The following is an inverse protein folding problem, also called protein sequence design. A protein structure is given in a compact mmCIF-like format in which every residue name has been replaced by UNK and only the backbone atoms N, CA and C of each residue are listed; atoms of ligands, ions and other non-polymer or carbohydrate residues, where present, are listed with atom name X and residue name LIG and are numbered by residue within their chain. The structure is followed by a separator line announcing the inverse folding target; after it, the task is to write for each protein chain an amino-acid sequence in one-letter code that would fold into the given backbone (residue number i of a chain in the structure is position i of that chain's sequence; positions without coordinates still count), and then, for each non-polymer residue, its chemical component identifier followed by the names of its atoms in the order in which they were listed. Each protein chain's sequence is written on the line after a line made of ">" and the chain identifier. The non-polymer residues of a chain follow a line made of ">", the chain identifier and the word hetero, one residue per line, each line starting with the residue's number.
data_IF_473146025728
#
_entry.id   IF_473146025728
#
_cell.length_a   1.000
_cell.length_b   1.000
_cell.length_c   1.000
_cell.angle_alpha   90.00
_cell.angle_beta   90.00
_cell.angle_gamma   90.00
#
_symmetry.space_group_name_H-M   'P 1'
#
loop_
_entity.id
_entity.type
_entity.pdbx_description
1 polymer ?
#
# COMPACT_ATOMS: atom_id res chain seq x y z
N UNK A 1 -2.89 -0.75 15.27
CA UNK A 1 -3.48 -2.12 14.94
C UNK A 1 -2.42 -2.70 14.45
N UNK A 2 -2.58 -4.77 14.82
CA UNK A 2 -1.92 -5.57 14.79
C UNK A 2 -2.42 -6.56 13.64
N UNK A 3 -1.81 -6.32 12.65
CA UNK A 3 -2.11 -7.49 11.63
C UNK A 3 -1.25 -8.06 11.11
N UNK A 4 -1.62 -9.41 10.15
CA UNK A 4 -0.96 -10.72 10.46
C UNK A 4 -0.85 -10.82 8.91
N UNK A 5 0.12 -11.53 7.97
CA UNK A 5 0.04 -11.65 6.93
C UNK A 5 0.46 -13.49 7.07
N UNK A 6 -1.48 -14.58 6.97
CA UNK A 6 -1.12 -15.18 7.51
C UNK A 6 -0.12 -15.90 5.91
N UNK A 7 -0.24 -16.22 4.78
CA UNK A 7 0.33 -16.63 3.82
C UNK A 7 2.32 -16.33 3.97
N UNK A 8 2.78 -15.24 3.95
CA UNK A 8 3.59 -15.23 4.50
C UNK A 8 4.75 -15.06 6.02
N UNK A 9 3.34 -15.23 7.12
CA UNK A 9 3.79 -15.60 8.33
C UNK A 9 4.66 -14.96 8.94
N UNK A 10 4.39 -13.55 9.00
CA UNK A 10 4.62 -11.90 9.81
C UNK A 10 3.42 -11.32 10.36
N UNK A 11 3.91 -10.32 11.67
CA UNK A 11 2.92 -9.98 11.47
C UNK A 11 3.29 -8.66 12.12
N UNK A 12 2.50 -7.17 12.00
CA UNK A 12 3.36 -6.23 12.48
C UNK A 12 2.33 -5.17 13.12
N UNK A 13 2.95 -4.18 13.65
CA UNK A 13 2.18 -2.63 14.12
C UNK A 13 2.74 -1.55 13.27
N UNK A 14 1.92 -0.37 13.08
CA UNK A 14 2.52 0.62 12.47
C UNK A 14 1.66 1.52 12.70
N UNK A 15 2.52 3.02 12.84
CA UNK A 15 2.11 3.73 13.42
C UNK A 15 0.87 4.93 13.14
N UNK A 16 0.79 4.44 11.84
CA UNK A 16 -0.74 5.11 11.20
C UNK A 16 -1.03 4.93 9.35
N UNK A 17 -1.58 4.98 9.30
CA UNK A 17 -2.26 5.61 7.39
C UNK A 17 -2.69 7.08 7.39
N UNK A 18 -2.08 7.62 6.33
CA UNK A 18 -2.33 9.49 6.52
C UNK A 18 -2.98 9.35 4.86
N UNK A 19 -3.25 10.48 4.84
CA UNK A 19 -3.51 11.42 3.82
C UNK A 19 -2.42 12.00 3.31
N UNK A 20 -1.91 11.84 1.95
CA UNK A 20 -0.91 12.70 1.81
C UNK A 20 -0.33 12.98 0.25
N UNK A 21 -0.44 14.36 -0.40
CA UNK A 21 -0.85 14.51 -1.71
C UNK A 21 -1.42 13.65 -2.12
N UNK A 22 -3.28 14.44 -1.04
CA UNK A 22 -3.98 13.50 -2.06
C UNK A 22 -3.86 11.49 -2.09
N UNK A 23 -3.16 11.23 -1.48
CA UNK A 23 -3.23 9.34 -1.28
C UNK A 23 -2.78 9.34 -0.34
N UNK A 24 -3.96 7.56 -0.14
CA UNK A 24 -3.64 7.13 1.31
C UNK A 24 -2.05 6.88 1.16
N UNK A 25 -1.25 7.16 2.80
CA UNK A 25 0.01 6.30 2.28
C UNK A 25 0.06 5.92 4.04
N UNK A 26 1.00 4.55 3.95
CA UNK A 26 1.49 4.47 4.72
C UNK A 26 2.62 4.97 5.65
N UNK A 27 2.32 5.64 7.07
CA UNK A 27 3.23 6.67 8.18
C UNK A 27 4.03 5.68 9.01
N UNK A 28 5.50 6.38 9.30
CA UNK A 28 5.97 5.55 10.23
C UNK A 28 6.90 6.72 10.62
N UNK A 29 6.86 6.47 12.20
CA UNK A 29 7.26 7.60 13.14
C UNK A 29 9.08 7.21 13.17
N UNK A 30 10.04 8.00 13.06
CA UNK A 30 11.34 7.54 13.63
C UNK A 30 12.48 8.23 14.39
N UNK A 31 13.01 8.17 15.19
CA UNK A 31 13.66 8.88 15.89
C UNK A 31 15.04 9.25 15.53
N UNK A 32 15.88 9.68 16.13
CA UNK A 32 16.85 9.88 15.22
C UNK A 32 17.95 10.82 15.83
N UNK A 33 19.32 10.47 16.31
CA UNK A 33 20.17 11.42 16.26
C UNK A 33 21.36 12.03 15.03
N UNK A 34 21.10 11.34 14.05
CA UNK A 34 21.78 11.63 12.70
C UNK A 34 20.92 12.27 12.13
N UNK A 35 21.21 13.11 11.06
CA UNK A 35 20.72 13.59 9.69
C UNK A 35 19.95 12.72 8.88
N UNK A 36 19.02 12.08 8.29
CA UNK A 36 18.32 11.40 7.78
C UNK A 36 17.98 11.83 6.41
N UNK A 37 18.42 12.37 4.93
CA UNK A 37 17.80 13.20 4.04
C UNK A 37 17.62 12.29 2.93
N UNK A 38 17.68 10.97 3.03
CA UNK A 38 17.24 10.57 2.02
C UNK A 38 17.04 8.97 2.66
N UNK A 39 16.08 7.92 1.49
CA UNK A 39 15.81 6.58 1.35
C UNK A 39 17.25 5.46 2.04
N UNK A 40 18.49 6.57 1.20
CA UNK A 40 19.90 5.86 0.94
C UNK A 40 20.26 5.55 2.55
N UNK A 41 20.40 6.79 3.35
CA UNK A 41 20.63 7.06 4.56
C UNK A 41 20.11 6.69 5.34
N UNK A 42 18.87 6.25 5.53
CA UNK A 42 17.52 5.86 6.37
C UNK A 42 17.92 4.44 6.88
N UNK A 43 18.50 2.85 6.42
CA UNK A 43 18.93 2.35 6.92
C UNK A 43 17.65 0.97 6.27
N UNK A 44 16.78 0.61 7.58
CA UNK A 44 15.98 -0.67 7.15
C UNK A 44 14.48 0.12 7.00
N UNK A 45 14.49 1.40 7.90
CA UNK A 45 13.07 2.11 7.73
C UNK A 45 12.44 1.97 6.02
N UNK A 46 12.71 1.69 5.13
CA UNK A 46 11.77 1.97 4.17
C UNK A 46 11.57 0.49 4.06
N UNK A 47 12.38 -0.88 4.10
CA UNK A 47 11.68 -1.99 4.09
C UNK A 47 10.85 -2.33 5.49
N UNK A 48 11.16 -1.42 6.99
CA UNK A 48 9.68 -1.70 7.53
C UNK A 48 8.06 -1.40 7.16
N UNK A 49 8.41 -0.15 6.24
CA UNK A 49 7.77 0.77 5.41
C UNK A 49 6.49 -0.59 4.27
N UNK A 50 7.69 -0.84 3.67
CA UNK A 50 7.05 -1.73 2.56
C UNK A 50 6.58 -3.37 3.03
N UNK A 51 6.96 -3.84 4.61
CA UNK A 51 6.38 -4.82 4.86
C UNK A 51 5.28 -4.78 5.47
N UNK A 52 4.78 -3.01 6.16
CA UNK A 52 3.48 -2.91 6.60
C UNK A 52 2.70 -2.39 5.01
N UNK A 53 2.77 -1.94 4.14
CA UNK A 53 2.36 -1.96 3.00
C UNK A 53 1.83 -3.34 2.77
N UNK A 54 2.64 -4.58 2.58
CA UNK A 54 2.26 -5.81 2.37
C UNK A 54 1.24 -6.45 3.18
N UNK A 55 1.34 -6.09 4.36
CA UNK A 55 0.12 -6.38 5.57
C UNK A 55 -1.30 -5.23 5.24
N UNK A 56 -1.12 -4.65 4.80
CA UNK A 56 -2.71 -3.82 4.61
C UNK A 56 -2.95 -4.21 3.73
N UNK A 57 -2.09 -4.25 2.01
CA UNK A 57 -3.17 -4.80 1.17
C UNK A 57 -3.05 -6.60 0.87
N UNK A 58 -2.46 -7.07 1.92
CA UNK A 58 -3.13 -8.58 2.30
C UNK A 58 -4.49 -8.78 2.37
N UNK A 59 -5.02 -7.59 3.66
CA UNK A 59 -5.75 -7.88 4.02
C UNK A 59 -7.14 -7.38 3.78
N UNK A 60 -7.91 -7.73 2.96
CA UNK A 60 -9.15 -7.55 2.22
C UNK A 60 -10.02 -6.57 2.96
N UNK A 61 -10.32 -6.93 4.55
CA UNK A 61 -11.17 -6.22 4.80
C UNK A 61 -11.08 -5.01 5.01
N UNK A 62 -9.86 -4.48 4.98
CA UNK A 62 -9.74 -3.14 4.60
C UNK A 62 -9.88 -2.60 3.83
N UNK A 63 -10.14 -3.13 2.93
CA UNK A 63 -10.47 -2.26 1.24
C UNK A 63 -9.68 -0.64 1.06
N UNK A 64 -8.12 -1.11 1.37
CA UNK A 64 -7.13 -0.13 0.82
C UNK A 64 -5.97 -1.00 0.19
N UNK A 65 -5.95 0.48 -0.73
CA UNK A 65 -4.90 -0.31 -1.18
C UNK A 65 -3.12 1.22 -1.26
N UNK A 66 -2.37 0.73 -0.74
CA UNK A 66 -1.20 1.45 -0.47
C UNK A 66 -0.28 1.22 -1.49
N UNK A 67 0.03 1.91 -1.87
CA UNK A 67 1.42 2.25 -3.26
C UNK A 67 2.36 2.80 -2.45
N UNK A 68 2.18 3.86 -1.35
CA UNK A 68 2.94 4.52 -1.09
C UNK A 68 3.67 4.74 0.16
N UNK A 69 4.55 5.24 0.86
CA UNK A 69 4.84 5.74 2.11
C UNK A 69 5.71 6.32 2.60
N UNK A 70 5.43 7.15 3.66
CA UNK A 70 5.68 8.57 4.72
C UNK A 70 6.29 7.93 5.76
N UNK A 71 7.81 8.17 5.94
CA UNK A 71 9.13 7.84 7.13
C UNK A 71 9.11 9.87 7.55
N UNK A 72 8.31 10.07 8.76
CA UNK A 72 8.64 10.81 9.35
C UNK A 72 10.00 11.08 10.24
N UNK A 73 11.44 11.67 10.23
CA UNK A 73 12.17 11.25 11.14
C UNK A 73 12.29 12.41 12.72
N UNK A 74 12.28 12.13 13.10
CA UNK A 74 12.23 13.42 14.26
C UNK A 74 13.94 13.32 14.73
N UNK A 75 14.12 14.29 15.49
CA UNK A 75 15.10 14.56 16.10
C UNK A 75 15.39 15.13 17.91
N UNK A 76 16.29 15.36 18.60
CA UNK A 76 15.82 15.32 19.71
C UNK A 76 16.57 16.86 19.80
N UNK A 77 17.09 17.32 19.56
CA UNK A 77 17.87 18.73 19.40
C UNK A 77 16.67 19.80 18.96
N UNK A 78 16.47 20.94 19.80
CA UNK A 78 15.61 21.64 19.62
C UNK A 78 15.85 22.45 19.05
N UNK A 79 14.77 22.61 18.05
CA UNK A 79 15.23 23.34 16.54
C UNK A 79 14.92 22.79 15.35
N UNK A 80 15.60 21.54 15.57
CA UNK A 80 15.75 20.84 13.93
C UNK A 80 14.59 20.23 13.78
N UNK A 81 14.51 20.39 12.45
CA UNK A 81 12.69 20.11 11.88
C UNK A 81 12.81 18.84 11.54
N UNK A 82 11.77 18.24 11.61
CA UNK A 82 11.70 16.39 11.19
C UNK A 82 12.02 16.05 9.27
N UNK A 83 12.42 15.52 9.25
CA UNK A 83 12.68 15.18 7.85
C UNK A 83 11.29 14.22 7.26
N UNK A 84 11.00 14.46 6.23
CA UNK A 84 9.76 13.68 5.93
C UNK A 84 10.57 13.15 4.55
N UNK A 85 10.55 11.42 4.49
CA UNK A 85 10.96 10.76 3.55
C UNK A 85 9.82 10.02 3.04
N UNK A 86 9.87 10.16 1.83
CA UNK A 86 8.64 9.52 0.46
C UNK A 86 9.11 8.67 0.51
N UNK A 87 8.27 6.91 0.48
CA UNK A 87 8.55 6.25 -0.38
C UNK A 87 7.35 5.89 -1.47
N UNK A 88 8.07 6.26 -2.84
CA UNK A 88 6.87 6.32 -3.82
C UNK A 88 7.09 4.79 -4.23
N UNK A 89 6.22 4.69 -4.85
CA UNK A 89 5.99 3.29 -5.77
C UNK A 89 6.91 2.51 -6.40
N UNK A 90 8.13 3.14 -6.91
CA UNK A 90 9.15 2.68 -7.75
C UNK A 90 10.32 2.05 -6.34
N UNK A 91 10.12 3.03 -5.18
CA UNK A 91 11.07 2.70 -3.99
C UNK A 91 9.97 1.49 -3.18
N UNK A 92 8.69 2.01 -3.53
CA UNK A 92 8.11 0.39 -2.55
C UNK A 92 8.17 -0.99 -3.06
N UNK A 93 8.57 -1.06 -4.39
CA UNK A 93 8.82 -2.45 -5.37
C UNK A 93 10.16 -2.57 -4.77
N UNK A 94 11.04 -1.74 -4.97
CA UNK A 94 12.21 -2.26 -4.79
C UNK A 94 12.25 -2.62 -3.08
N UNK A 95 12.36 -1.74 -2.17
CA UNK A 95 12.42 -2.26 -0.52
C UNK A 95 11.31 -3.53 -0.30
N UNK A 96 10.04 -3.95 -1.00
CA UNK A 96 9.40 -4.90 -0.90
C UNK A 96 10.01 -6.08 -1.42
N UNK A 97 10.51 -6.13 -2.46
CA UNK A 97 11.81 -7.05 -3.12
C UNK A 97 12.87 -7.45 -2.21
N UNK A 98 13.79 -6.42 -1.43
CA UNK A 98 14.64 -6.36 -0.62
C UNK A 98 13.89 -6.98 0.78
N UNK A 99 13.03 -6.47 1.27
CA UNK A 99 12.16 -7.18 1.93
C UNK A 99 11.73 -8.78 2.17
N UNK A 100 11.14 -9.46 1.53
CA UNK A 100 11.23 -10.53 1.10
C UNK A 100 12.14 -11.62 1.09
N UNK A 101 12.98 -10.83 0.46
CA UNK A 101 14.85 -11.79 0.33
C UNK A 101 14.96 -12.08 2.23
N UNK A 102 15.09 -10.97 2.76
CA UNK A 102 14.92 -11.02 4.06
C UNK A 102 14.52 -11.88 4.64
N UNK A 103 12.95 -11.66 4.78
CA UNK A 103 11.70 -12.83 5.13
C UNK A 103 12.27 -14.28 4.40
N UNK A 104 12.22 -14.43 3.70
CA UNK A 104 13.07 -15.89 2.61
C UNK A 104 13.92 -16.21 3.66
N UNK A 105 15.12 -15.25 4.18
CA UNK A 105 16.29 -15.85 4.48
C UNK A 105 15.83 -16.31 6.16
N UNK A 106 15.06 -15.31 6.64
CA UNK A 106 14.88 -15.80 7.87
C UNK A 106 13.57 -16.96 8.29
N UNK A 107 13.02 -17.33 7.29
CA UNK A 107 12.63 -18.32 7.72
C UNK A 107 13.83 -20.01 6.74
N UNK A 108 14.39 -19.91 6.34
CA UNK A 108 15.49 -20.79 5.77
C UNK A 108 16.05 -21.10 6.50
N UNK A 109 17.09 -19.84 7.98
CA UNK A 109 16.95 -20.05 9.17
C UNK A 109 16.13 -20.93 10.49
N UNK A 110 15.18 -20.80 10.21
CA UNK A 110 14.25 -20.91 11.40
C UNK A 110 14.16 -22.64 10.95
N UNK A 111 13.88 -23.04 9.66
CA UNK A 111 13.53 -24.20 8.87
C UNK A 111 15.12 -25.07 9.24
N UNK A 112 15.77 -24.93 9.42
CA UNK A 112 17.68 -25.33 9.84
C UNK A 112 17.45 -25.45 11.66
N UNK A 113 17.16 -24.52 12.22
CA UNK A 113 17.48 -24.30 13.61
C UNK A 113 16.11 -25.06 14.64
N UNK A 114 14.88 -24.31 13.74
CA UNK A 114 13.73 -25.43 15.08
C UNK A 114 13.96 -26.69 14.59
N UNK A 115 13.63 -27.70 15.61
CA UNK A 115 12.97 -29.21 15.44
C UNK A 115 11.71 -29.26 15.31
N UNK A 116 10.54 -30.09 14.89
CA UNK A 116 9.40 -30.85 14.14
C UNK A 116 8.56 -30.02 14.81
N UNK A 117 8.67 -28.89 15.82
CA UNK A 117 7.44 -28.29 16.46
C UNK A 117 6.30 -27.00 15.95
N UNK A 118 6.57 -26.75 14.94
CA UNK A 118 5.81 -25.95 14.10
C UNK A 118 5.16 -26.07 13.11
N UNK A 119 4.02 -26.88 12.63
CA UNK A 119 3.47 -27.58 11.11
C UNK A 119 3.10 -25.83 10.30
N UNK A 120 2.78 -24.94 10.94
CA UNK A 120 3.21 -23.62 10.12
C UNK A 120 3.97 -22.76 9.81
N UNK A 121 4.57 -22.76 10.16
CA UNK A 121 6.70 -22.40 9.62
C UNK A 121 6.64 -23.23 8.98
N UNK A 122 6.51 -24.45 8.57
CA UNK A 122 6.98 -25.37 7.62
C UNK A 122 6.32 -25.15 6.10
N UNK A 123 7.60 -24.86 5.07
CA UNK A 123 6.90 -24.13 3.71
C UNK A 123 6.99 -22.20 4.00
N UNK A 124 6.87 -21.70 4.84
CA UNK A 124 7.61 -20.26 4.53
C UNK A 124 7.82 -19.75 3.69
N UNK A 125 9.45 -19.95 3.83
CA UNK A 125 10.15 -20.40 3.19
C UNK A 125 9.97 -20.73 1.78
N UNK A 126 9.57 -21.67 1.34
CA UNK A 126 8.74 -21.75 -0.11
C UNK A 126 7.89 -20.61 -0.61
N UNK A 127 6.46 -20.19 -0.02
CA UNK A 127 5.48 -19.55 0.23
C UNK A 127 6.38 -18.04 -0.23
N UNK A 128 7.74 -17.31 0.28
CA UNK A 128 8.12 -16.29 -0.06
C UNK A 128 9.07 -16.60 -1.45
N UNK A 129 9.16 -17.67 -1.70
CA UNK A 129 9.78 -17.44 -3.20
C UNK A 129 8.95 -17.43 -4.13
N UNK A 130 7.71 -18.18 -4.17
CA UNK A 130 6.67 -17.63 -5.02
C UNK A 130 5.99 -16.36 -4.96
N UNK A 131 5.94 -15.63 -3.97
CA UNK A 131 5.37 -14.40 -3.74
C UNK A 131 6.11 -12.89 -4.64
N UNK A 132 5.58 -12.76 -5.80
CA UNK A 132 6.52 -12.05 -6.33
C UNK A 132 5.49 -10.54 -6.04
N UNK A 133 6.18 -9.56 -6.00
CA UNK A 133 4.99 -8.19 -5.65
C UNK A 133 3.86 -7.85 -7.17
N UNK A 134 4.55 -8.33 -8.13
CA UNK A 134 3.71 -8.52 -9.04
C UNK A 134 2.29 -8.81 -8.75
N UNK A 135 2.92 -9.95 -7.88
CA UNK A 135 1.26 -11.21 -7.25
C UNK A 135 0.52 -10.26 -6.38
N UNK A 136 1.54 -9.37 -5.74
CA UNK A 136 -0.29 -8.26 -4.86
C UNK A 136 -0.39 -7.82 -5.77
N UNK A 137 0.19 -6.72 -6.42
CA UNK A 137 -0.30 -5.74 -7.26
C UNK A 137 -1.57 -6.29 -8.67
N UNK A 138 -1.40 -7.93 -9.11
CA UNK A 138 -2.19 -8.43 -9.79
C UNK A 138 -3.23 -9.20 -9.35
N UNK A 139 -3.61 -9.43 -8.34
CA UNK A 139 -4.14 -10.13 -7.10
C UNK A 139 -4.88 -8.81 -7.22
N UNK A 140 -4.84 -7.41 -6.91
CA UNK A 140 -5.28 -6.24 -6.67
C UNK A 140 -6.27 -5.51 -7.85
N UNK A 141 -5.45 -5.89 -8.93
CA UNK A 141 -6.28 -5.36 -10.06
C UNK A 141 -7.40 -6.46 -10.74
N UNK A 142 -7.55 -7.61 -10.46
CA UNK A 142 -8.28 -8.53 -11.01
C UNK A 142 -9.53 -8.60 -10.24
N UNK A 143 -10.31 -7.69 -9.45
CA UNK A 143 -11.50 -7.41 -9.38
C UNK A 143 -12.29 -6.47 -10.18
N UNK A 144 -12.24 -5.64 -11.15
CA UNK A 144 -12.95 -5.02 -12.10
C UNK A 144 -13.53 -5.99 -13.66
N UNK A 145 -13.87 -7.24 -13.82
CA UNK A 145 -14.62 -7.82 -15.15
C UNK A 145 -15.40 -8.56 -14.14
N UNK A 146 -16.15 -8.61 -14.28
CA UNK A 146 -17.92 -9.43 -13.94
C UNK A 146 -18.74 -8.69 -13.44
N UNK A 147 -19.19 -7.32 -14.28
CA UNK A 147 -20.42 -7.40 -14.32
C UNK A 147 -20.60 -6.13 -14.93
N UNK A 148 -20.27 -5.93 -16.46
CA UNK A 148 -21.06 -5.22 -17.67
C UNK A 148 -20.98 -6.27 -19.05
N UNK A 149 -21.52 -7.49 -18.68
CA UNK A 149 -22.74 -7.36 -19.97
C UNK A 149 -24.26 -7.62 -19.35
N UNK A 150 -25.46 -7.67 -19.97
CA UNK A 150 -26.06 -6.99 -20.61
C UNK A 150 -27.41 -6.47 -20.43
N UNK A 151 -27.29 -5.11 -20.96
CA UNK A 151 -28.59 -4.29 -20.94
C UNK A 151 -28.23 -3.15 -22.14
N UNK A 152 -27.98 -3.72 -23.30
CA UNK A 152 -28.66 -3.10 -24.62
C UNK A 152 -29.88 -3.39 -25.03
N UNK A 153 -30.89 -2.15 -24.69
CA UNK A 153 -32.05 -1.81 -25.79
C UNK A 153 -31.98 -0.23 -25.56
N UNK A 154 -31.51 0.56 -26.82
CA UNK A 154 -31.87 1.31 -27.42
C UNK A 154 -33.17 2.62 -26.65
N UNK A 155 -32.85 4.06 -26.93
CA UNK A 155 -32.93 5.23 -27.27
C UNK A 155 -32.85 6.28 -27.34
N UNK A 156 -32.71 6.91 -28.59
CA UNK A 156 -32.70 7.91 -28.96
C UNK A 156 -31.65 9.14 -28.04
N UNK A 157 -31.02 9.78 -28.12
CA UNK A 157 -30.35 11.17 -28.12
C UNK A 157 -31.54 12.27 -28.38
N UNK A 158 -31.62 12.95 -27.42
CA UNK A 158 -32.43 14.18 -28.44
C UNK A 158 -31.99 15.58 -27.93
N UNK A 159 -31.00 16.32 -28.88
CA UNK A 159 -30.63 17.73 -28.22
C UNK A 159 -31.79 18.58 -27.80
N UNK A 160 -31.19 19.67 -26.93
CA UNK A 160 -31.94 20.86 -26.80
C UNK A 160 -30.60 21.74 -26.86
N UNK A 161 -30.92 22.14 -28.37
CA UNK A 161 -30.18 23.86 -28.46
C UNK A 161 -30.98 25.03 -28.33
N UNK A 162 -30.39 26.08 -28.00
CA UNK A 162 -31.08 27.35 -27.97
C UNK A 162 -32.22 27.57 -28.97
N UNK A 163 -33.13 28.59 -28.23
CA UNK A 163 -33.71 29.28 -29.80
C UNK A 163 -34.80 30.28 -28.41
N UNK A 164 -34.54 31.69 -28.49
CA UNK A 164 -35.61 32.89 -28.13
C UNK A 164 -36.74 32.74 -29.23
N UNK A 165 -37.86 33.03 -28.87
CA UNK A 165 -38.85 34.62 -29.28
C UNK A 165 -40.04 34.61 -28.02
N UNK A 166 -40.49 36.14 -28.05
CA UNK A 166 -40.91 36.76 -27.76
C UNK A 166 -42.57 36.33 -28.25
N UNK A 167 -43.50 36.73 -27.29
CA UNK A 167 -44.90 37.47 -27.95
C UNK A 167 -45.84 37.84 -26.65
N UNK A 168 -45.25 38.91 -26.09
CA UNK A 168 -46.22 40.21 -26.52
C UNK A 168 -47.85 39.72 -25.65
N UNK A 169 -48.36 40.06 -25.30
CA UNK A 169 -49.91 40.88 -24.85
C UNK A 169 -50.28 40.53 -23.66
N UNK A 170 -50.77 41.76 -22.52
CA UNK A 170 -51.61 43.15 -22.87
C UNK A 170 -52.82 42.66 -21.69
N UNK A 171 -53.35 43.72 -20.57
CA UNK A 171 -54.36 43.86 -20.33
C UNK A 171 -54.67 42.80 -19.22
N UNK A 172 -54.93 43.39 -17.94
CA UNK A 172 -55.74 45.13 -17.41
C UNK A 172 -54.85 45.05 -16.20
#
# INVERSE_FOLDING_TARGET
>A
MKLSHPFLCYKGVFDGIVTHNNQLVIFEIKTSDRIKNSLATSFDYPLQVAAYAGLINYDKSLDLKITNGLIMVCYPLKDQPATLLEVDFNNMKKYWRKWLKKLSQFWAYEDKNVGPKTQNIFGASRRVNEYNFIYTYTYLTRTRTSSLRTASSSHSLKEIRSGRKRKENMKT
#
